data_IF_551962368466
#
_entry.id   IF_551962368466
#
_cell.length_a   1.000
_cell.length_b   1.000
_cell.length_c   1.000
_cell.angle_alpha   90.00
_cell.angle_beta   90.00
_cell.angle_gamma   90.00
#
_symmetry.space_group_name_H-M   'P 1'
#
loop_
_entity.id
_entity.type
_entity.pdbx_description
1 polymer ?
#
# COMPACT_ATOMS: atom_id res chain seq x y z
N UNK A 1 -3.45 -19.75 0.16
CA UNK A 1 -2.82 -18.59 -0.06
C UNK A 1 -3.24 -17.70 1.37
N UNK A 2 -2.23 -16.98 1.58
CA UNK A 2 -2.47 -15.60 2.64
C UNK A 2 -2.73 -14.46 2.15
N UNK A 3 -3.69 -13.82 2.73
CA UNK A 3 -4.89 -12.60 2.51
C UNK A 3 -4.61 -11.78 3.30
N UNK A 4 -3.78 -10.31 3.26
CA UNK A 4 -4.54 -9.45 3.98
C UNK A 4 -2.84 -9.12 4.91
N UNK A 5 -2.99 -8.37 5.89
CA UNK A 5 -1.96 -7.82 6.62
C UNK A 5 -1.81 -8.93 8.03
N UNK A 6 -0.41 -9.03 7.82
CA UNK A 6 0.88 -10.04 8.61
C UNK A 6 0.50 -9.28 10.64
N UNK A 7 0.58 -9.91 11.50
CA UNK A 7 0.88 -9.06 12.88
C UNK A 7 2.26 -8.75 12.61
N UNK A 8 2.25 -7.47 12.50
CA UNK A 8 3.90 -6.66 13.03
C UNK A 8 4.25 -7.00 14.05
N UNK A 9 5.89 -7.57 14.05
CA UNK A 9 6.62 -7.61 14.98
C UNK A 9 7.13 -6.28 15.96
N UNK A 10 7.37 -7.03 17.21
CA UNK A 10 7.74 -5.99 17.97
C UNK A 10 8.61 -4.58 17.36
N UNK A 11 9.66 -5.31 16.60
CA UNK A 11 10.81 -4.68 16.49
C UNK A 11 10.74 -3.50 14.96
N UNK A 12 9.61 -3.70 14.33
CA UNK A 12 9.22 -3.19 13.38
C UNK A 12 8.00 -1.86 14.03
N UNK A 13 6.96 -1.96 14.73
CA UNK A 13 6.49 -1.19 15.39
C UNK A 13 7.54 -0.33 16.34
N UNK A 14 8.02 -0.72 16.46
CA UNK A 14 8.77 0.49 17.55
C UNK A 14 9.83 1.18 16.62
N UNK A 15 10.36 0.66 15.13
CA UNK A 15 10.95 1.18 14.37
C UNK A 15 9.85 2.24 13.70
N UNK A 16 8.94 1.80 13.42
CA UNK A 16 7.44 3.01 12.44
C UNK A 16 7.51 4.03 13.71
N UNK A 17 7.74 3.83 15.14
CA UNK A 17 7.03 4.77 16.25
C UNK A 17 8.48 5.53 16.08
N UNK A 18 9.65 5.50 16.16
CA UNK A 18 10.97 5.98 15.80
C UNK A 18 10.86 7.08 14.56
N UNK A 19 10.90 6.73 13.81
CA UNK A 19 10.48 7.12 12.42
C UNK A 19 9.27 8.15 12.66
N UNK A 20 7.77 8.30 13.00
CA UNK A 20 6.82 8.52 13.43
C UNK A 20 7.66 9.98 14.22
N UNK A 21 8.22 9.97 15.42
CA UNK A 21 8.86 11.15 16.14
C UNK A 21 10.02 11.19 15.03
N UNK A 22 10.51 11.17 14.69
CA UNK A 22 11.72 11.94 13.61
C UNK A 22 13.10 11.55 14.15
N UNK A 23 13.02 10.16 15.10
CA UNK A 23 14.59 9.71 15.43
C UNK A 23 15.43 8.73 13.78
N UNK A 24 14.13 8.08 13.47
CA UNK A 24 15.09 7.43 12.60
C UNK A 24 15.20 7.86 10.78
N UNK A 25 15.84 8.03 10.64
CA UNK A 25 15.56 8.23 8.81
C UNK A 25 14.94 6.90 7.54
N UNK A 26 14.10 7.38 6.79
CA UNK A 26 13.95 6.57 5.66
C UNK A 26 14.31 5.35 5.64
N UNK A 27 15.64 5.45 5.50
CA UNK A 27 16.70 4.58 4.93
C UNK A 27 16.88 3.76 6.57
N UNK A 28 17.00 4.27 7.48
CA UNK A 28 17.13 3.07 8.48
C UNK A 28 16.16 2.41 8.90
N UNK A 29 14.76 2.85 8.29
CA UNK A 29 12.84 2.10 8.70
C UNK A 29 13.25 1.08 7.60
N UNK A 30 13.35 1.53 6.63
CA UNK A 30 13.82 0.46 5.50
C UNK A 30 14.22 -0.61 5.34
N UNK A 31 15.87 -0.75 6.72
CA UNK A 31 16.37 -1.44 6.24
C UNK A 31 16.06 -2.38 8.06
N UNK A 32 15.05 -1.97 8.77
CA UNK A 32 14.05 -2.72 9.60
C UNK A 32 13.08 -3.56 9.09
N UNK A 33 12.69 -2.86 8.27
CA UNK A 33 11.19 -3.77 6.72
C UNK A 33 12.17 -4.50 6.41
N UNK A 34 13.17 -4.57 5.57
CA UNK A 34 14.10 -5.42 4.95
C UNK A 34 13.92 -6.59 6.10
N UNK A 35 14.88 -6.55 7.32
CA UNK A 35 14.88 -7.16 8.22
C UNK A 35 13.66 -8.52 8.41
N UNK A 36 12.72 -7.37 8.86
CA UNK A 36 11.60 -8.14 9.12
C UNK A 36 10.23 -8.40 8.56
N UNK A 37 10.58 -8.57 7.12
CA UNK A 37 10.17 -9.09 5.94
C UNK A 37 11.06 -10.49 5.83
N UNK A 38 11.99 -10.37 5.78
CA UNK A 38 12.99 -11.43 5.83
C UNK A 38 12.63 -12.67 6.49
N UNK A 39 12.24 -12.64 7.69
CA UNK A 39 11.36 -13.58 8.88
C UNK A 39 10.50 -13.54 9.04
N UNK A 40 9.42 -12.54 8.67
CA UNK A 40 8.27 -13.64 8.13
C UNK A 40 7.96 -14.56 6.54
N UNK A 41 8.89 -13.86 5.14
CA UNK A 41 9.22 -15.04 4.71
C UNK A 41 9.67 -16.39 4.52
N UNK A 42 10.79 -16.19 5.45
CA UNK A 42 10.97 -17.77 6.62
C UNK A 42 10.07 -18.76 7.08
N UNK A 43 9.46 -17.53 7.92
CA UNK A 43 8.38 -18.55 8.62
C UNK A 43 7.10 -18.71 7.83
N UNK A 44 6.59 -18.28 6.80
CA UNK A 44 5.96 -18.83 5.54
C UNK A 44 6.37 -19.81 4.89
N UNK A 45 7.51 -19.88 4.85
CA UNK A 45 8.44 -20.80 3.96
C UNK A 45 7.92 -21.97 4.78
N UNK A 46 8.46 -22.37 5.99
CA UNK A 46 8.77 -22.93 6.75
C UNK A 46 7.40 -24.07 7.74
N UNK A 47 6.32 -22.73 7.20
CA UNK A 47 4.83 -23.45 7.29
C UNK A 47 4.43 -24.00 6.59
N UNK A 48 5.11 -24.09 5.49
CA UNK A 48 4.63 -24.53 3.66
C UNK A 48 4.05 -24.12 3.24
N UNK A 49 3.81 -22.69 2.99
CA UNK A 49 3.12 -21.57 2.37
C UNK A 49 4.25 -21.48 0.94
N UNK A 50 3.55 -22.02 -0.14
CA UNK A 50 3.87 -21.72 -1.75
C UNK A 50 4.01 -20.33 -2.11
N UNK A 51 2.77 -19.57 -1.61
CA UNK A 51 2.68 -18.24 -2.37
C UNK A 51 3.30 -16.99 -0.70
N UNK A 52 3.82 -16.30 -1.18
CA UNK A 52 4.98 -15.90 -0.38
C UNK A 52 4.08 -14.30 -0.32
N UNK A 53 4.07 -13.76 0.37
CA UNK A 53 3.98 -12.26 0.53
C UNK A 53 4.46 -11.52 1.65
N UNK A 54 4.63 -10.11 1.14
CA UNK A 54 5.39 -9.21 2.54
C UNK A 54 4.71 -9.08 3.73
N UNK A 55 3.46 -9.52 4.31
CA UNK A 55 2.66 -9.27 5.00
C UNK A 55 2.41 -7.59 5.14
N UNK A 56 2.53 -6.68 4.49
CA UNK A 56 2.40 -5.54 3.98
C UNK A 56 2.90 -4.66 5.12
N UNK A 57 3.92 -4.89 5.76
CA UNK A 57 4.72 -4.25 6.37
C UNK A 57 5.64 -3.30 6.02
N UNK A 58 5.48 -2.43 4.66
CA UNK A 58 5.75 -1.44 4.98
C UNK A 58 4.99 -0.46 4.66
N UNK A 59 3.46 -0.36 4.85
CA UNK A 59 2.36 0.43 4.40
C UNK A 59 1.87 0.53 6.06
N UNK A 60 1.34 1.96 5.97
CA UNK A 60 0.44 2.57 6.70
C UNK A 60 -0.96 2.12 6.71
N UNK A 61 -1.38 1.95 5.40
CA UNK A 61 -2.97 1.65 5.12
C UNK A 61 -2.48 0.64 3.99
N UNK A 62 -3.14 0.10 4.28
CA UNK A 62 -3.64 -1.79 3.21
C UNK A 62 -3.67 -1.14 1.41
N UNK A 63 -4.61 0.22 1.58
CA UNK A 63 -5.12 0.90 0.45
C UNK A 63 -4.50 2.29 -0.22
N UNK A 64 -4.44 2.93 1.24
CA UNK A 64 -4.51 3.96 0.80
C UNK A 64 -2.65 4.19 0.30
N UNK A 65 -2.32 3.72 1.02
CA UNK A 65 -0.37 4.16 0.65
C UNK A 65 -0.31 3.39 -1.10
N UNK A 66 -1.23 2.58 -1.58
CA UNK A 66 -1.08 2.14 -3.02
C UNK A 66 -1.52 3.65 -3.86
N UNK A 67 -2.87 3.94 -3.17
CA UNK A 67 -3.65 5.02 -3.95
C UNK A 67 -3.07 6.05 -4.27
N UNK A 68 -2.86 6.76 -2.82
CA UNK A 68 -2.19 8.34 -2.92
C UNK A 68 -0.94 8.36 -4.05
N UNK A 69 -0.23 7.35 -4.27
CA UNK A 69 0.79 7.32 -5.02
C UNK A 69 0.60 7.04 -6.04
N UNK A 70 -0.72 7.10 -7.23
CA UNK A 70 -1.02 7.11 -8.39
C UNK A 70 -0.80 8.83 -9.02
N UNK A 71 -0.55 9.22 -10.11
CA UNK A 71 -0.75 10.52 -10.37
C UNK A 71 -2.10 11.32 -10.25
N UNK A 72 -2.18 12.22 -10.00
CA UNK A 72 -3.67 13.04 -9.78
C UNK A 72 -4.50 12.49 -8.59
N UNK A 73 -3.84 11.62 -7.70
CA UNK A 73 -4.70 11.25 -6.08
C UNK A 73 -3.43 11.93 -4.96
N UNK A 74 -4.23 12.67 -4.48
CA UNK A 74 -3.31 12.57 -3.05
C UNK A 74 -4.41 12.41 -1.82
N UNK A 75 -2.93 12.08 -0.48
CA UNK A 75 -3.95 11.75 0.77
C UNK A 75 -4.49 13.18 1.98
N UNK A 76 -5.40 13.02 2.08
CA UNK A 76 -5.57 14.21 3.27
C UNK A 76 -6.42 13.87 4.32
N UNK A 77 -6.49 14.65 5.38
CA UNK A 77 -7.08 14.99 6.67
C UNK A 77 -8.39 15.59 6.25
N UNK A 78 -9.14 14.58 6.56
CA UNK A 78 -10.65 14.63 7.07
C UNK A 78 -10.94 15.08 8.51
N UNK A 79 -12.41 15.61 8.73
CA UNK A 79 -12.01 15.85 9.96
C UNK A 79 -12.24 15.15 11.08
N UNK A 80 -13.33 14.15 10.51
CA UNK A 80 -13.49 12.14 11.10
C UNK A 80 -12.66 11.25 10.66
N UNK A 81 -12.72 10.42 10.65
CA UNK A 81 -12.36 8.93 10.36
C UNK A 81 -13.69 8.20 10.01
N UNK A 82 -13.26 6.44 9.75
CA UNK A 82 -14.63 5.49 9.82
C UNK A 82 -14.51 5.27 10.92
N UNK A 83 -16.06 5.22 11.23
CA UNK A 83 -16.31 4.75 12.54
C UNK A 83 -17.11 3.56 12.49
N UNK A 84 -16.57 2.63 13.12
CA UNK A 84 -17.02 1.85 13.63
C UNK A 84 -17.31 1.21 15.25
N UNK A 85 -18.40 -0.01 15.49
CA UNK A 85 -19.06 0.24 16.57
C UNK A 85 -18.14 0.56 17.76
N UNK A 86 -17.64 2.04 18.27
CA UNK A 86 -17.15 2.29 19.21
C UNK A 86 -16.00 3.21 18.96
N UNK A 87 -15.51 2.56 18.03
CA UNK A 87 -13.81 3.06 17.37
C UNK A 87 -13.84 4.33 16.35
N UNK A 88 -13.39 5.09 16.32
CA UNK A 88 -12.90 5.62 15.19
C UNK A 88 -11.56 5.90 14.68
N UNK A 89 -11.15 5.38 13.13
CA UNK A 89 -10.20 4.99 12.59
C UNK A 89 -9.59 6.57 12.41
N UNK A 90 -7.60 6.45 12.58
CA UNK A 90 -7.40 7.81 12.00
C UNK A 90 -7.94 8.63 11.22
N UNK A 91 -8.40 9.96 10.87
CA UNK A 91 -8.87 10.36 9.84
C UNK A 91 -7.64 10.83 8.72
N UNK A 92 -7.75 9.82 7.81
CA UNK A 92 -6.99 10.04 6.82
C UNK A 92 -7.49 9.18 5.48
N UNK A 93 -7.77 10.05 4.24
CA UNK A 93 -8.52 9.71 3.07
C UNK A 93 -7.40 9.94 1.92
N UNK A 94 -7.94 9.59 0.34
CA UNK A 94 -8.09 10.10 -1.06
C UNK A 94 -8.53 11.03 -1.44
N UNK A 95 -8.11 12.35 -2.14
CA UNK A 95 -8.91 12.93 -3.12
C UNK A 95 -8.39 13.15 -4.52
N UNK A 96 -9.07 13.50 -5.35
CA UNK A 96 -8.65 13.52 -6.74
C UNK A 96 -8.32 14.55 -6.64
N UNK A 97 -6.93 15.23 -7.06
CA UNK A 97 -6.21 16.44 -7.32
C UNK A 97 -5.85 16.62 -8.95
N UNK A 98 -5.87 15.73 -9.68
CA UNK A 98 -5.32 15.62 -11.03
C UNK A 98 -5.79 14.68 -12.35
N UNK A 99 -5.59 14.60 -13.20
CA UNK A 99 -5.66 13.58 -14.45
C UNK A 99 -4.85 12.21 -13.82
N UNK A 100 -5.81 11.07 -13.21
CA UNK A 100 -5.49 10.28 -12.66
C UNK A 100 -4.64 8.98 -13.81
N UNK A 101 -3.31 8.41 -13.24
CA UNK A 101 -2.32 8.03 -14.78
C UNK A 101 -1.70 7.35 -13.32
N UNK A 102 -1.09 5.99 -14.55
CA UNK A 102 -0.23 4.99 -13.43
C UNK A 102 1.48 6.25 -13.23
N UNK A 103 2.04 6.04 -11.88
CA UNK A 103 2.98 6.55 -11.71
C UNK A 103 4.24 5.60 -11.47
N UNK A 104 5.00 5.83 -12.73
CA UNK A 104 6.28 5.18 -13.30
C UNK A 104 6.99 4.93 -12.11
N UNK A 105 7.05 5.68 -10.79
CA UNK A 105 8.40 6.08 -10.11
C UNK A 105 7.04 5.39 -8.44
N UNK A 106 6.10 4.54 -9.12
CA UNK A 106 5.33 4.42 -7.72
C UNK A 106 5.77 3.51 -7.01
N UNK A 107 5.70 3.52 -5.37
CA UNK A 107 7.08 2.70 -4.64
C UNK A 107 6.79 1.33 -4.37
N UNK A 108 5.35 0.76 -4.87
CA UNK A 108 4.93 -0.49 -4.66
C UNK A 108 6.12 -1.50 -5.59
N UNK A 109 6.51 -0.71 -6.68
CA UNK A 109 7.41 -1.66 -7.98
C UNK A 109 8.42 -1.98 -7.00
N UNK A 110 8.93 -1.19 -6.62
CA UNK A 110 10.54 -1.35 -6.00
C UNK A 110 10.11 -2.18 -4.30
N UNK A 111 9.22 -2.30 -4.04
CA UNK A 111 8.81 -3.05 -3.14
C UNK A 111 8.58 -4.63 -3.21
N UNK A 112 7.95 -4.20 -4.74
CA UNK A 112 7.80 -6.30 -4.85
C UNK A 112 9.12 -6.47 -5.17
N UNK A 113 9.79 -5.65 -6.20
CA UNK A 113 11.19 -6.16 -6.44
C UNK A 113 12.28 -6.92 -5.31
N UNK A 114 12.14 -6.23 -4.06
CA UNK A 114 12.51 -6.35 -2.82
C UNK A 114 12.15 -7.39 -2.41
N UNK A 115 10.68 -7.91 -2.50
CA UNK A 115 10.12 -8.90 -1.37
C UNK A 115 10.87 -10.35 -2.81
N UNK A 116 11.00 -9.77 -4.14
CA UNK A 116 10.94 -11.29 -5.09
C UNK A 116 12.83 -11.63 -4.47
N UNK A 117 13.39 -10.56 -4.31
CA UNK A 117 15.41 -11.34 -4.50
C UNK A 117 15.52 -11.90 -2.63
N UNK A 118 13.97 -11.36 -1.49
CA UNK A 118 14.27 -11.82 -0.63
C UNK A 118 13.92 -13.48 -0.56
N UNK A 119 12.82 -13.63 -1.51
CA UNK A 119 12.31 -15.52 -1.72
C UNK A 119 13.11 -16.01 -2.55
N UNK A 120 13.78 -15.23 -3.58
CA UNK A 120 14.58 -16.25 -4.95
C UNK A 120 13.74 -17.29 -5.46
N UNK A 121 14.42 -18.27 -5.59
CA UNK A 121 13.24 -19.74 -6.12
C UNK A 121 12.45 -19.97 -5.31
N UNK A 122 12.31 -19.81 -3.41
CA UNK A 122 11.96 -20.56 -2.95
C UNK A 122 10.39 -20.63 -2.60
N UNK A 123 9.46 -19.71 -3.40
CA UNK A 123 8.38 -19.56 -3.75
C UNK A 123 7.85 -18.74 -4.78
N UNK A 124 6.48 -18.71 -4.73
CA UNK A 124 6.02 -17.69 -5.77
C UNK A 124 5.25 -16.38 -5.09
N UNK A 125 6.00 -15.37 -5.52
CA UNK A 125 5.56 -14.11 -4.86
C UNK A 125 4.48 -13.45 -5.24
N UNK A 126 3.60 -13.09 -4.23
CA UNK A 126 2.78 -12.35 -4.42
C UNK A 126 2.56 -11.11 -3.11
N UNK A 127 1.63 -9.78 -4.31
CA UNK A 127 2.17 -8.75 -3.94
C UNK A 127 0.49 -8.18 -4.30
N UNK A 128 0.08 -7.61 -2.91
CA UNK A 128 -1.67 -7.29 -2.93
C UNK A 128 -1.58 -5.86 -3.07
N UNK A 129 -2.60 -5.43 -4.25
CA UNK A 129 -3.10 -4.53 -4.71
C UNK A 129 -4.45 -3.89 -4.26
N UNK A 130 -4.90 -2.65 -3.99
CA UNK A 130 -6.50 -2.55 -3.45
C UNK A 130 -7.26 -2.57 -5.20
N UNK A 131 -8.39 -3.47 -4.91
CA UNK A 131 -9.47 -3.11 -6.26
C UNK A 131 -9.53 -2.13 -6.87
N UNK A 132 -9.65 -1.61 -8.10
CA UNK A 132 -10.36 -0.47 -8.80
C UNK A 132 -11.49 0.12 -7.89
N UNK A 133 -12.18 -0.57 -7.77
CA UNK A 133 -13.16 -0.20 -6.49
C UNK A 133 -13.14 1.02 -5.73
N UNK A 134 -11.91 0.64 -4.80
CA UNK A 134 -11.84 1.45 -3.46
C UNK A 134 -11.26 2.35 -4.25
N UNK A 135 -10.97 2.96 -5.33
CA UNK A 135 -10.67 4.76 -5.68
C UNK A 135 -11.89 4.97 -6.01
N UNK A 136 -12.79 4.32 -6.37
CA UNK A 136 -14.49 4.72 -6.99
C UNK A 136 -14.92 4.92 -6.12
N UNK A 137 -14.68 4.75 -4.84
CA UNK A 137 -15.74 4.43 -3.57
C UNK A 137 -15.52 5.11 -2.51
N UNK A 138 -15.09 5.56 -1.83
CA UNK A 138 -15.18 6.61 -0.73
C UNK A 138 -14.11 8.39 -1.22
N UNK A 139 -13.92 8.41 -2.20
CA UNK A 139 -12.90 9.06 -2.98
C UNK A 139 -13.77 10.30 -3.37
N UNK A 140 -13.16 11.76 -2.59
CA UNK A 140 -13.79 12.72 -3.50
C UNK A 140 -12.91 12.80 -4.82
N UNK A 141 -13.89 12.32 -5.93
CA UNK A 141 -13.35 12.42 -7.32
C UNK A 141 -13.89 14.24 -8.23
N UNK A 142 -15.19 14.58 -7.44
CA UNK A 142 -16.28 15.66 -7.71
C UNK A 142 -14.95 17.01 -7.79
N UNK A 143 -14.05 16.86 -7.42
CA UNK A 143 -13.32 18.06 -7.29
C UNK A 143 -13.07 19.58 -8.50
N UNK A 144 -13.34 19.01 -9.46
CA UNK A 144 -13.86 19.68 -11.08
C UNK A 144 -12.60 19.26 -12.15
N UNK A 145 -12.09 18.20 -11.51
CA UNK A 145 -10.83 17.76 -12.54
C UNK A 145 -11.78 16.78 -13.65
N UNK A 146 -12.60 15.80 -13.47
CA UNK A 146 -13.67 15.25 -14.43
C UNK A 146 -14.76 15.84 -14.31
N UNK A 147 -15.77 16.35 -15.46
CA UNK A 147 -16.79 16.44 -15.70
C UNK A 147 -17.56 15.70 -15.38
N UNK A 148 -17.44 14.02 -15.26
CA UNK A 148 -18.38 12.86 -15.08
C UNK A 148 -17.51 12.20 -14.25
N UNK A 149 -18.11 11.29 -13.44
CA UNK A 149 -17.24 9.52 -12.63
C UNK A 149 -17.03 8.75 -13.81
N UNK A 150 -18.11 8.70 -14.87
CA UNK A 150 -17.05 7.50 -16.17
C UNK A 150 -15.93 8.18 -16.73
N UNK A 151 -15.47 9.02 -16.63
CA UNK A 151 -14.50 10.07 -17.36
C UNK A 151 -13.32 9.27 -16.54
N UNK A 152 -13.72 9.84 -15.07
CA UNK A 152 -12.89 9.35 -13.69
C UNK A 152 -12.50 7.93 -13.75
N UNK A 153 -13.65 6.47 -13.98
CA UNK A 153 -13.74 5.64 -14.00
C UNK A 153 -12.79 4.73 -14.95
N UNK A 154 -12.50 5.39 -16.43
CA UNK A 154 -11.68 5.38 -17.87
C UNK A 154 -10.56 5.25 -17.43
N UNK A 155 -9.98 6.58 -16.85
CA UNK A 155 -8.41 6.95 -16.18
C UNK A 155 -7.79 5.59 -15.46
N UNK A 156 -8.78 6.02 -13.99
CA UNK A 156 -8.78 4.53 -13.09
C UNK A 156 -8.42 3.32 -13.94
N UNK A 157 -8.90 2.89 -14.83
CA UNK A 157 -9.26 1.65 -15.27
C UNK A 157 -7.67 1.74 -16.00
N UNK A 158 -7.28 2.04 -16.86
CA UNK A 158 -6.36 2.28 -17.47
C UNK A 158 -5.03 2.47 -16.16
N UNK A 159 -4.97 3.24 -15.22
CA UNK A 159 -3.83 3.61 -14.42
C UNK A 159 -3.68 1.62 -13.68
N UNK A 160 -4.42 1.09 -13.30
CA UNK A 160 -4.75 -0.10 -13.14
C UNK A 160 -4.16 -1.20 -14.52
N UNK A 161 -4.43 -0.89 -15.49
CA UNK A 161 -3.83 -1.45 -17.10
C UNK A 161 -2.54 -1.28 -16.64
N UNK A 162 -1.80 -0.26 -16.23
CA UNK A 162 -0.62 -0.13 -16.42
C UNK A 162 0.36 -0.18 -15.46
N UNK A 163 -0.32 -0.27 -13.98
CA UNK A 163 0.30 -0.65 -13.02
C UNK A 163 0.20 -2.37 -12.96
N UNK A 164 0.15 -3.18 -13.70
CA UNK A 164 -0.75 -4.25 -13.72
C UNK A 164 0.92 -4.83 -14.61
N UNK A 165 1.04 -4.01 -15.58
CA UNK A 165 2.06 -4.49 -16.60
C UNK A 165 3.53 -3.69 -15.67
N UNK A 166 3.77 -2.97 -15.21
CA UNK A 166 4.79 -2.60 -14.75
C UNK A 166 5.74 -3.36 -13.93
#
# INVERSE_FOLDING_TARGET
DTVGSSFRSQPLKEARAKFAAGELSREQLTEVEDQEIAKLVQAQLDAGIQVITDGEYRRAFWHIDFLENLNGIEGYHPEHGYKFNGVETKPYNTRCCGKVSWNPNHPFIEHFKKLKDIVGDRGIVNYTIPSPNQLMYPIQWDTGVYATRAEFAKDVQQAYKDAIKA
#
